data_IF_615765048560
#
_entry.id   IF_615765048560
#
_cell.length_a   1.000
_cell.length_b   1.000
_cell.length_c   1.000
_cell.angle_alpha   90.00
_cell.angle_beta   90.00
_cell.angle_gamma   90.00
#
_symmetry.space_group_name_H-M   'P 1'
#
loop_
_entity.id
_entity.type
_entity.pdbx_description
1 polymer ?
#
# COMPACT_ATOMS: atom_id res chain seq x y z
N UNK A 1 5.23 4.73 -9.32
CA UNK A 1 4.17 6.04 -8.89
C UNK A 1 4.69 5.75 -7.56
N UNK A 2 4.85 6.72 -6.70
CA UNK A 2 4.44 6.34 -4.88
C UNK A 2 3.33 8.23 -4.53
N UNK A 3 2.66 7.81 -3.60
CA UNK A 3 2.00 8.96 -3.30
C UNK A 3 2.89 8.80 -1.34
N UNK A 4 2.59 10.40 -0.82
CA UNK A 4 2.99 10.80 0.30
C UNK A 4 1.52 10.15 1.26
N UNK A 5 2.05 9.27 2.51
CA UNK A 5 0.69 9.58 3.47
C UNK A 5 1.64 9.99 4.92
N UNK A 6 0.53 10.58 5.64
CA UNK A 6 0.99 11.64 6.43
C UNK A 6 2.17 10.70 7.43
N UNK A 7 2.34 9.58 7.07
CA UNK A 7 3.05 8.47 8.38
C UNK A 7 4.33 7.97 7.15
N UNK A 8 3.85 7.21 5.99
CA UNK A 8 4.81 7.18 5.15
C UNK A 8 4.68 7.21 4.00
N UNK A 9 6.05 6.56 2.86
CA UNK A 9 5.26 6.94 1.57
C UNK A 9 4.88 5.66 1.19
N UNK A 10 4.29 5.76 0.17
CA UNK A 10 3.27 4.44 -0.52
C UNK A 10 3.97 3.74 -2.06
N UNK A 11 4.84 2.98 -2.23
CA UNK A 11 5.38 2.92 -3.45
C UNK A 11 4.09 2.16 -4.42
N UNK A 12 4.23 2.44 -5.53
CA UNK A 12 3.11 1.74 -6.74
C UNK A 12 3.73 0.38 -7.00
N UNK A 13 2.81 -0.67 -7.16
CA UNK A 13 2.86 -2.08 -7.18
C UNK A 13 4.11 -2.86 -8.10
N UNK A 14 4.66 -3.32 -8.03
CA UNK A 14 4.72 -4.16 -9.37
C UNK A 14 3.94 -5.12 -9.67
N UNK A 15 3.16 -5.80 -8.78
CA UNK A 15 2.30 -6.86 -8.94
C UNK A 15 0.68 -6.12 -9.15
N UNK A 16 0.30 -6.39 -10.43
CA UNK A 16 -1.44 -5.47 -10.77
C UNK A 16 -2.54 -5.98 -9.97
N UNK A 17 -2.44 -6.89 -9.21
CA UNK A 17 -2.86 -7.22 -8.20
C UNK A 17 -3.08 -6.13 -6.92
N UNK A 18 -1.96 -5.83 -6.46
CA UNK A 18 -1.81 -5.08 -5.45
C UNK A 18 -1.89 -3.74 -5.97
N UNK A 19 -2.07 -3.19 -6.88
CA UNK A 19 -2.57 -2.10 -8.21
C UNK A 19 -4.11 -1.39 -7.37
N UNK A 20 -5.16 -2.34 -7.33
CA UNK A 20 -6.66 -2.24 -6.98
C UNK A 20 -6.67 -1.67 -5.31
N UNK A 21 -5.40 -2.48 -4.30
CA UNK A 21 -5.46 -2.11 -3.11
C UNK A 21 -4.47 -0.58 -2.70
N UNK A 22 -3.67 -0.52 -4.18
CA UNK A 22 -2.94 0.83 -3.58
C UNK A 22 -3.61 1.99 -4.24
N UNK A 23 -4.35 2.03 -5.25
CA UNK A 23 -5.57 2.73 -5.57
C UNK A 23 -6.62 3.12 -4.51
N UNK A 24 -6.57 1.73 -3.82
CA UNK A 24 -8.09 2.29 -2.62
C UNK A 24 -6.96 3.02 -1.49
N UNK A 25 -5.61 2.50 -1.07
CA UNK A 25 -5.10 3.82 -0.33
C UNK A 25 -5.15 4.45 -0.66
N UNK A 26 -4.62 4.83 -1.71
CA UNK A 26 -4.25 6.37 -2.07
C UNK A 26 -6.03 7.58 -1.92
N UNK A 27 -7.10 6.69 -2.41
CA UNK A 27 -8.59 7.66 -2.52
C UNK A 27 -8.48 7.25 -1.03
N UNK A 28 -8.22 6.65 0.24
CA UNK A 28 -8.73 6.72 0.93
C UNK A 28 -8.13 7.10 2.02
N UNK A 29 -6.65 7.70 1.70
CA UNK A 29 -5.22 8.57 2.18
C UNK A 29 -6.09 9.84 3.23
N UNK A 30 -6.66 10.91 2.00
CA UNK A 30 -7.76 11.68 2.28
C UNK A 30 -8.24 11.31 3.82
N UNK A 31 -9.13 10.60 4.17
CA UNK A 31 -10.06 10.50 4.65
C UNK A 31 -9.44 9.68 6.14
N UNK A 32 -8.73 8.28 5.91
CA UNK A 32 -8.63 7.19 6.62
C UNK A 32 -6.92 7.80 7.49
N UNK A 33 -6.41 8.87 6.24
CA UNK A 33 -4.70 9.01 6.95
C UNK A 33 -4.18 9.52 7.49
N UNK A 34 -3.95 8.40 9.00
CA UNK A 34 -3.23 9.02 10.09
C UNK A 34 -4.21 8.15 11.25
N UNK A 35 -4.88 7.19 10.75
CA UNK A 35 -5.64 6.24 11.52
C UNK A 35 -4.55 5.00 11.62
N UNK A 36 -5.25 4.28 12.33
CA UNK A 36 -3.87 2.95 13.13
C UNK A 36 -4.41 1.96 12.12
N UNK A 37 -5.51 1.82 11.94
CA UNK A 37 -5.66 0.97 10.73
C UNK A 37 -4.96 0.97 9.64
N UNK A 38 -5.28 2.14 8.85
CA UNK A 38 -4.67 2.62 7.80
C UNK A 38 -2.98 2.31 7.65
N UNK A 39 -2.20 3.03 8.73
CA UNK A 39 -1.61 1.77 8.74
C UNK A 39 -1.30 0.48 8.61
N UNK A 40 -1.78 0.00 9.81
CA UNK A 40 -1.57 -1.61 9.66
C UNK A 40 -2.11 -1.84 8.20
N UNK A 41 -2.86 -1.64 7.20
CA UNK A 41 -3.14 -1.27 5.63
C UNK A 41 -1.88 -1.19 5.00
N UNK A 42 -1.27 -0.51 5.41
CA UNK A 42 0.29 0.06 4.56
C UNK A 42 0.81 -1.08 4.79
N UNK A 43 1.20 -1.28 6.21
CA UNK A 43 2.13 -2.43 6.58
C UNK A 43 2.26 -3.68 5.97
N UNK A 44 0.82 -4.15 5.72
CA UNK A 44 -0.10 -5.35 5.29
C UNK A 44 0.14 -5.23 3.68
N UNK A 45 0.12 -4.47 3.06
CA UNK A 45 0.38 -3.92 1.27
C UNK A 45 2.11 -4.13 0.98
N UNK A 46 2.59 -3.71 1.77
CA UNK A 46 4.20 -4.17 1.69
C UNK A 46 4.91 -5.11 1.65
N UNK A 47 3.86 -5.83 3.14
CA UNK A 47 4.26 -6.96 3.21
C UNK A 47 3.75 -8.22 1.92
N UNK A 48 2.60 -7.73 1.65
CA UNK A 48 2.17 -8.73 0.47
C UNK A 48 3.33 -8.23 -0.68
N UNK A 49 3.24 -7.54 -1.07
CA UNK A 49 4.23 -6.74 -2.16
C UNK A 49 5.40 -7.83 -1.68
N UNK A 50 6.23 -7.79 -1.05
CA UNK A 50 7.05 -8.57 -0.60
C UNK A 50 6.90 -10.31 -0.89
N UNK A 51 6.22 -10.95 -0.54
CA UNK A 51 5.37 -12.05 -0.61
C UNK A 51 5.36 -12.34 -2.15
N UNK A 52 4.48 -11.69 -2.87
CA UNK A 52 3.92 -11.77 -4.56
C UNK A 52 5.55 -11.63 -5.37
N UNK A 53 6.41 -10.77 -4.63
CA UNK A 53 7.65 -10.37 -5.57
C UNK A 53 8.18 -12.03 -5.17
N UNK A 54 8.48 -12.56 -4.15
CA UNK A 54 9.18 -13.57 -4.00
C UNK A 54 8.46 -14.84 -4.31
N UNK A 55 6.97 -14.82 -4.64
CA UNK A 55 6.21 -16.34 -5.29
C UNK A 55 6.93 -16.80 -6.99
N UNK A 56 7.50 -15.51 -7.33
CA UNK A 56 7.80 -15.23 -8.62
C UNK A 56 9.24 -16.10 -8.75
N UNK A 57 9.83 -16.08 -8.10
CA UNK A 57 11.40 -17.07 -8.44
C UNK A 57 11.22 -18.34 -7.77
#
# INVERSE_FOLDING_TARGET
MYFDTKKSTVFSPANPQLESLYNWLEKHESTLGGSHSYDDLIEIYESLENELKEEKQ
#
